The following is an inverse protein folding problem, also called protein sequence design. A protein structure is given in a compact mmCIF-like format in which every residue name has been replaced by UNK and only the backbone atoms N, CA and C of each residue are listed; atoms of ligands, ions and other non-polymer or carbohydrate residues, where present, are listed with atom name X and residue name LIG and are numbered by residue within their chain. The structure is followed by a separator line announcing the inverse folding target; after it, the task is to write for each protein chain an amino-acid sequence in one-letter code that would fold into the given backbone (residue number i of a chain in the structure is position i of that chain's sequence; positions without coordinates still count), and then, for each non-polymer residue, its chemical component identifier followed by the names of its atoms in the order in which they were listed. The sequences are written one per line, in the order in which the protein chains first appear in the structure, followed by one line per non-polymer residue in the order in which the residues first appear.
data_IF_342406266062
#
_entry.id   IF_342406266062
#
_cell.length_a   1.000
_cell.length_b   1.000
_cell.length_c   1.000
_cell.angle_alpha   90.00
_cell.angle_beta   90.00
_cell.angle_gamma   90.00
#
_symmetry.space_group_name_H-M   'P 1'
#
loop_
_entity.id
_entity.type
_entity.pdbx_description
1 polymer ?
#
# COMPACT_ATOMS: atom_id res chain seq x y z
N UNK A 1 31.83 -21.30 -17.12
CA UNK A 1 32.17 -20.44 -16.02
C UNK A 1 30.33 -20.12 -16.49
N UNK A 2 29.62 -20.20 -15.65
CA UNK A 2 28.70 -19.31 -15.08
C UNK A 2 28.43 -18.09 -14.41
N UNK A 3 27.92 -17.17 -15.09
CA UNK A 3 27.73 -15.84 -14.15
C UNK A 3 27.10 -15.52 -12.87
N UNK A 4 27.61 -14.27 -12.73
CA UNK A 4 27.45 -14.82 -10.78
C UNK A 4 25.73 -13.61 -10.78
N UNK A 5 25.45 -14.37 -9.51
CA UNK A 5 24.04 -14.08 -8.89
C UNK A 5 24.20 -12.69 -8.31
N UNK A 6 23.13 -11.74 -8.69
CA UNK A 6 23.61 -10.36 -7.95
C UNK A 6 23.01 -10.28 -6.71
N UNK A 7 23.56 -9.45 -5.51
CA UNK A 7 24.06 -9.54 -4.49
C UNK A 7 22.27 -9.62 -3.81
N UNK A 8 22.23 -10.18 -3.28
CA UNK A 8 20.65 -9.92 -1.67
C UNK A 8 21.38 -8.81 -1.03
N UNK A 9 20.34 -8.03 -1.02
CA UNK A 9 20.57 -7.06 -0.20
C UNK A 9 20.17 -6.75 1.47
N UNK A 10 21.24 -6.46 2.15
CA UNK A 10 21.18 -7.12 3.61
C UNK A 10 19.95 -6.35 4.25
N UNK A 11 19.25 -7.31 4.57
CA UNK A 11 18.39 -7.25 5.42
C UNK A 11 18.91 -7.91 7.05
N UNK A 12 19.20 -7.00 7.94
CA UNK A 12 19.80 -7.63 9.32
C UNK A 12 18.37 -8.61 10.31
N UNK A 13 18.71 -9.27 10.29
CA UNK A 13 17.73 -10.58 11.05
C UNK A 13 16.72 -10.89 10.56
N UNK A 14 17.32 -12.44 10.02
CA UNK A 14 16.79 -13.71 10.22
C UNK A 14 15.20 -14.02 10.48
N UNK A 15 14.75 -14.55 8.85
CA UNK A 15 13.62 -15.36 8.35
C UNK A 15 13.82 -16.18 7.73
N UNK A 16 14.13 -17.77 8.21
CA UNK A 16 14.18 -18.76 8.03
C UNK A 16 12.95 -19.41 6.66
N UNK A 17 13.82 -18.97 5.80
CA UNK A 17 12.89 -19.36 4.59
C UNK A 17 12.30 -20.99 4.65
N UNK A 18 10.71 -21.50 5.56
CA UNK A 18 10.20 -22.23 5.08
C UNK A 18 8.67 -22.31 4.47
N UNK A 19 8.84 -23.08 3.37
CA UNK A 19 7.05 -22.77 2.69
C UNK A 19 5.89 -23.07 2.91
N UNK A 20 5.71 -21.52 2.74
CA UNK A 20 4.20 -21.19 2.18
C UNK A 20 4.73 -19.96 1.35
N UNK A 21 4.22 -19.54 0.22
CA UNK A 21 4.04 -18.78 0.23
C UNK A 21 2.79 -17.74 0.13
N UNK A 22 2.45 -16.42 1.12
CA UNK A 22 1.55 -15.46 0.88
C UNK A 22 2.10 -14.86 -0.67
N UNK A 23 1.20 -14.07 -1.70
CA UNK A 23 1.39 -13.43 -2.46
C UNK A 23 2.25 -12.47 -2.20
N UNK A 24 3.41 -12.55 -1.88
CA UNK A 24 4.35 -11.25 -2.16
C UNK A 24 4.14 -10.93 -3.65
N UNK A 25 3.82 -9.66 -3.99
CA UNK A 25 4.32 -9.14 -5.14
C UNK A 25 5.45 -9.31 -6.14
N UNK A 26 5.38 -9.47 -7.18
CA UNK A 26 6.72 -9.62 -7.81
C UNK A 26 8.17 -8.54 -7.48
N UNK A 27 8.75 -8.65 -7.12
CA UNK A 27 10.28 -7.52 -6.63
C UNK A 27 9.49 -6.26 -7.95
N UNK A 28 9.77 -5.17 -7.11
CA UNK A 28 9.82 -4.02 -7.89
C UNK A 28 9.97 -3.89 -9.29
N UNK A 29 8.94 -3.54 -10.85
CA UNK A 29 9.93 -4.04 -11.63
C UNK A 29 11.19 -3.29 -12.58
N UNK A 30 12.22 -4.06 -12.36
CA UNK A 30 13.70 -4.13 -12.68
C UNK A 30 13.96 -2.64 -13.59
N UNK A 31 12.82 -2.16 -14.51
CA UNK A 31 12.93 -1.34 -15.21
C UNK A 31 12.26 -0.11 -14.90
N UNK A 32 11.22 -0.18 -14.08
CA UNK A 32 10.68 1.23 -13.54
C UNK A 32 11.49 1.62 -12.20
N UNK A 33 11.95 1.19 -11.73
CA UNK A 33 12.63 1.26 -10.01
C UNK A 33 13.84 2.33 -10.08
N UNK A 34 14.57 2.13 -11.30
CA UNK A 34 14.95 3.47 -11.01
C UNK A 34 14.85 4.72 -10.82
N UNK A 35 13.62 4.87 -11.63
CA UNK A 35 12.89 6.11 -11.68
C UNK A 35 11.90 6.96 -11.01
N UNK A 36 10.93 5.28 -10.15
CA UNK A 36 10.59 5.34 -8.96
C UNK A 36 11.37 5.91 -7.69
N UNK A 37 12.94 5.02 -7.95
CA UNK A 37 13.20 5.55 -6.35
C UNK A 37 13.93 7.18 -6.27
N UNK A 38 14.23 7.52 -7.35
CA UNK A 38 14.38 9.16 -7.20
C UNK A 38 13.63 9.61 -7.23
N UNK A 39 12.31 9.64 -6.93
CA UNK A 39 11.04 10.11 -6.81
C UNK A 39 10.06 10.17 -5.62
N UNK A 40 10.42 9.09 -5.12
CA UNK A 40 9.94 8.76 -4.19
C UNK A 40 10.48 9.10 -2.42
N UNK A 41 9.70 9.55 -1.59
CA UNK A 41 9.97 10.36 -0.28
C UNK A 41 9.41 9.35 0.85
N UNK A 42 8.72 8.35 0.56
CA UNK A 42 8.53 7.21 1.63
C UNK A 42 8.22 6.25 0.74
N UNK A 43 7.77 4.89 1.28
CA UNK A 43 7.03 3.73 1.21
C UNK A 43 6.32 3.38 2.28
N UNK A 44 5.44 2.80 2.26
CA UNK A 44 4.07 2.41 3.44
C UNK A 44 3.76 0.73 3.12
N UNK A 45 3.39 0.03 4.05
CA UNK A 45 3.52 -1.10 4.27
C UNK A 45 1.67 -1.01 4.75
N UNK A 46 0.85 -1.18 4.33
CA UNK A 46 -0.73 -1.52 4.76
C UNK A 46 -0.91 -2.76 5.03
N UNK A 47 -2.05 -3.15 5.96
CA UNK A 47 -2.63 -4.42 5.85
C UNK A 47 -4.18 -4.43 5.06
N UNK A 48 -4.58 -5.30 4.76
CA UNK A 48 -5.87 -5.28 3.89
C UNK A 48 -7.29 -4.99 4.37
N UNK A 49 -7.01 -5.00 5.86
CA UNK A 49 -8.13 -4.48 6.18
C UNK A 49 -7.95 -3.25 6.85
N UNK A 50 -6.94 -2.11 6.49
CA UNK A 50 -7.03 -0.65 6.41
C UNK A 50 -6.92 -0.45 4.77
N UNK A 51 -7.00 -1.17 3.66
CA UNK A 51 -7.58 -0.84 2.49
C UNK A 51 -8.86 -1.42 2.33
N UNK A 52 -9.24 -2.29 3.25
CA UNK A 52 -11.25 -2.50 2.84
C UNK A 52 -11.64 -1.31 3.47
N UNK A 53 -11.24 -0.73 4.88
CA UNK A 53 -11.34 0.32 5.31
C UNK A 53 -11.42 1.88 4.36
N UNK A 54 -11.03 1.88 3.98
CA UNK A 54 -10.51 2.91 2.58
C UNK A 54 -11.48 2.62 1.56
N UNK A 55 -12.06 1.57 1.13
CA UNK A 55 -13.05 1.39 -0.10
C UNK A 55 -14.10 1.89 0.80
N UNK A 56 -14.64 1.28 1.91
CA UNK A 56 -15.89 1.50 2.87
C UNK A 56 -15.90 3.40 2.84
N UNK A 57 -14.86 3.98 3.43
CA UNK A 57 -14.65 5.52 3.26
C UNK A 57 -14.94 6.12 1.85
N UNK A 58 -14.67 5.66 0.57
CA UNK A 58 -14.66 6.21 -0.72
C UNK A 58 -16.02 6.12 -0.97
N UNK A 59 -16.75 5.00 -0.54
CA UNK A 59 -17.91 4.48 -0.81
C UNK A 59 -19.11 5.57 -0.28
N UNK A 60 -18.74 6.25 0.68
CA UNK A 60 -19.57 7.02 1.41
C UNK A 60 -19.52 8.08 0.59
N UNK A 61 -18.56 8.33 0.19
CA UNK A 61 -18.28 9.61 -0.97
C UNK A 61 -18.84 9.30 -2.64
N UNK A 62 -19.42 8.30 -2.44
CA UNK A 62 -19.72 8.11 -3.70
C UNK A 62 -18.53 7.36 -5.04
N UNK A 63 -17.67 7.03 -4.42
CA UNK A 63 -16.28 6.49 -5.35
C UNK A 63 -16.66 4.81 -5.35
N UNK A 64 -16.61 4.05 -6.23
CA UNK A 64 -16.68 2.95 -5.95
C UNK A 64 -14.87 2.84 -6.36
N UNK A 65 -14.16 2.06 -5.22
CA UNK A 65 -13.17 1.48 -5.51
C UNK A 65 -12.22 0.40 -4.82
N UNK A 66 -12.09 -0.75 -5.71
CA UNK A 66 -11.94 -2.15 -5.31
C UNK A 66 -10.49 -1.86 -4.22
N UNK A 67 -10.14 -3.22 -4.23
CA UNK A 67 -8.91 -3.77 -2.69
C UNK A 67 -7.77 -2.50 -3.19
N UNK A 68 -7.48 -2.67 -3.73
CA UNK A 68 -6.10 -2.51 -4.85
C UNK A 68 -6.07 -0.97 -5.02
N UNK A 69 -7.31 -0.52 -5.67
CA UNK A 69 -7.12 0.85 -6.46
C UNK A 69 -7.53 1.60 -4.72
N UNK A 70 -8.38 0.88 -3.68
CA UNK A 70 -8.54 2.08 -2.42
C UNK A 70 -6.99 1.73 -1.62
N UNK A 71 -6.31 0.91 -1.92
CA UNK A 71 -4.99 1.04 -0.95
C UNK A 71 -3.70 2.01 -0.73
N UNK A 72 -3.87 2.79 -1.73
CA UNK A 72 -3.14 4.34 -2.00
C UNK A 72 -4.25 5.35 -0.52
N UNK A 73 -5.78 5.10 -0.58
CA UNK A 73 -6.29 5.76 0.10
C UNK A 73 -5.84 5.11 1.57
N UNK A 74 -5.74 3.81 1.78
CA UNK A 74 -5.63 3.65 2.99
C UNK A 74 -4.55 3.44 3.70
N UNK A 75 -2.99 3.77 2.42
CA UNK A 75 -1.83 4.08 2.94
C UNK A 75 -2.14 5.47 3.78
N UNK A 76 -2.56 6.49 3.70
CA UNK A 76 -2.95 7.88 3.65
C UNK A 76 -3.79 7.85 4.64
N UNK A 77 -4.98 7.20 5.27
CA UNK A 77 -5.42 7.11 6.42
C UNK A 77 -4.92 6.62 7.48
N UNK A 78 -4.43 5.65 6.85
CA UNK A 78 -2.75 4.74 8.36
C UNK A 78 -1.71 6.18 8.63
N UNK A 79 -1.31 6.39 7.96
CA UNK A 79 -0.40 8.13 8.11
C UNK A 79 -1.20 9.15 8.81
N UNK A 80 -2.61 9.49 8.79
CA UNK A 80 -2.83 10.55 8.97
C UNK A 80 -3.81 9.60 10.80
N UNK A 81 -3.93 8.86 10.69
CA UNK A 81 -4.40 8.09 12.04
C UNK A 81 -3.40 7.60 12.88
N UNK A 82 -2.47 6.87 12.78
CA UNK A 82 -1.73 6.14 13.48
C UNK A 82 -1.07 7.23 14.71
N UNK A 83 -1.27 6.60 15.62
CA UNK A 83 -0.32 7.22 17.43
C UNK A 83 0.75 7.73 16.46
N UNK A 84 1.97 6.59 16.46
CA UNK A 84 3.34 6.60 15.93
C UNK A 84 3.82 7.16 14.78
N UNK A 85 2.80 8.26 14.06
CA UNK A 85 3.26 9.07 13.19
C UNK A 85 3.36 10.10 12.46
N UNK A 86 3.31 10.78 13.68
CA UNK A 86 3.65 12.43 13.92
C UNK A 86 4.99 12.59 12.99
N UNK A 87 6.00 12.18 13.54
CA UNK A 87 7.51 12.03 13.03
C UNK A 87 7.34 12.73 11.57
N UNK A 88 6.47 11.03 10.96
CA UNK A 88 6.73 10.64 9.52
C UNK A 88 5.43 11.89 8.90
N UNK A 89 4.67 11.97 9.44
CA UNK A 89 4.31 13.40 8.37
C UNK A 89 4.89 14.64 8.35
N UNK A 90 5.63 14.75 9.79
CA UNK A 90 6.23 16.41 9.47
C UNK A 90 7.32 16.22 8.65
N UNK A 91 7.85 14.65 8.47
CA UNK A 91 9.21 14.72 7.52
C UNK A 91 8.49 14.85 6.26
N UNK A 92 7.47 14.04 5.43
CA UNK A 92 6.73 14.60 4.25
C UNK A 92 5.92 15.75 3.90
N UNK A 93 5.54 17.37 5.29
CA UNK A 93 5.14 17.63 5.08
C UNK A 93 4.17 18.21 4.83
N UNK A 94 2.97 16.86 5.38
CA UNK A 94 1.69 16.84 5.51
C UNK A 94 0.95 17.52 6.44
N UNK A 95 0.02 18.23 6.57
CA UNK A 95 -0.90 19.04 7.58
C UNK A 95 -2.08 19.55 6.63
N UNK A 96 -2.89 20.54 7.89
CA UNK A 96 -4.09 20.90 7.43
C UNK A 96 -4.20 21.45 6.03
N UNK A 97 -3.03 22.10 5.49
CA UNK A 97 -3.06 22.96 4.27
C UNK A 97 -2.63 21.99 2.92
N UNK A 98 -2.41 20.92 3.27
CA UNK A 98 -2.26 19.79 2.00
C UNK A 98 -2.87 19.22 1.38
N UNK A 99 -2.78 19.20 0.01
CA UNK A 99 -3.79 19.21 -0.94
C UNK A 99 -2.78 17.29 -1.50
N UNK A 100 -3.75 16.46 -0.97
CA UNK A 100 -2.93 15.46 -1.50
C UNK A 100 -3.89 14.45 -2.82
N UNK A 101 -2.94 14.30 -3.80
CA UNK A 101 -3.61 13.19 -4.64
C UNK A 101 -3.81 11.76 -4.95
N UNK A 102 -4.85 10.71 -4.76
CA UNK A 102 -4.94 9.62 -4.72
C UNK A 102 -5.63 9.10 -6.35
N UNK A 103 -4.92 8.65 -6.40
CA UNK A 103 -5.18 7.39 -7.97
C UNK A 103 -5.79 5.90 -7.46
N UNK A 104 -7.15 6.24 -7.60
CA UNK A 104 -7.30 4.78 -7.50
C UNK A 104 -7.47 4.01 -9.13
N UNK A 105 -6.90 3.15 -9.00
CA UNK A 105 -6.35 2.22 -10.06
C UNK A 105 -7.33 1.23 -10.43
N UNK A 106 -8.58 0.37 -10.10
CA UNK A 106 -9.69 0.18 -9.99
C UNK A 106 -10.59 -0.17 -9.11
N UNK A 107 -11.71 -0.04 -10.11
CA UNK A 107 -13.28 -0.30 -9.40
C UNK A 107 -13.59 -1.73 -8.55
N UNK A 108 -14.85 -2.01 -8.82
CA UNK A 108 -15.18 -3.36 -7.76
C UNK A 108 -15.27 -4.88 -9.41
N UNK A 109 -13.80 -5.09 -9.04
CA UNK A 109 -13.55 -5.62 -10.49
C UNK A 109 -13.82 -7.01 -9.68
N UNK A 110 -14.35 -7.50 -8.17
CA UNK A 110 -14.72 -8.39 -7.65
C UNK A 110 -16.01 -7.71 -7.22
N UNK A 111 -17.07 -8.10 -7.43
CA UNK A 111 -18.32 -7.66 -7.22
C UNK A 111 -18.98 -7.73 -5.95
N UNK A 112 -18.82 -9.09 -5.58
CA UNK A 112 -18.93 -10.06 -4.28
C UNK A 112 -18.13 -10.05 -3.30
N UNK A 113 -16.84 -9.60 -3.38
CA UNK A 113 -16.01 -9.32 -2.53
C UNK A 113 -16.24 -7.77 -2.21
N UNK A 114 -16.31 -7.17 -3.27
CA UNK A 114 -16.56 -5.10 -2.69
C UNK A 114 -18.10 -5.55 -1.88
N UNK A 115 -18.72 -6.15 -2.28
CA UNK A 115 -20.62 -6.13 -1.25
C UNK A 115 -19.72 -6.46 0.12
N UNK A 116 -19.15 -7.83 0.08
CA UNK A 116 -18.61 -8.49 1.51
C UNK A 116 -18.12 -7.16 2.04
N UNK A 117 -17.06 -6.87 1.70
CA UNK A 117 -16.49 -5.86 2.47
C UNK A 117 -17.56 -4.59 3.06
N UNK A 118 -18.01 -3.92 2.40
CA UNK A 118 -18.80 -2.87 2.24
C UNK A 118 -19.67 -2.96 3.19
N UNK A 119 -20.55 -4.01 3.31
CA UNK A 119 -21.05 -4.74 4.32
C UNK A 119 -20.16 -5.04 6.11
N UNK A 120 -18.92 -4.74 6.07
CA UNK A 120 -18.03 -4.63 7.32
C UNK A 120 -18.07 -6.32 7.90
N UNK A 121 -16.78 -6.40 8.93
CA UNK A 121 -17.12 -7.51 9.77
C UNK A 121 -18.00 -7.98 10.28
N UNK A 122 -18.38 -9.09 10.10
CA UNK A 122 -19.02 -9.65 11.12
C UNK A 122 -18.76 -9.85 12.70
#
# INVERSE_FOLDING_TARGET
MPAPIPPCWPSTSGCRTTTQRPWCAPPTSPLAWPSLQGGLSASIAISDQQAEDAMRLLALDGVVSGESGAAGAGGLLALLRGEDTATIRTRLGLGPDSTVLVISTEGATDPEAYARILRGPQ
#
